data_IF_795638090764
#
_entry.id   IF_795638090764
#
_cell.length_a   1.000
_cell.length_b   1.000
_cell.length_c   1.000
_cell.angle_alpha   90.00
_cell.angle_beta   90.00
_cell.angle_gamma   90.00
#
_symmetry.space_group_name_H-M   'P 1'
#
loop_
_entity.id
_entity.type
_entity.pdbx_description
1 polymer ?
#
# COMPACT_ATOMS: atom_id res chain seq x y z
N UNK A 1 4.83 -19.63 -5.13
CA UNK A 1 5.64 -18.53 -5.01
C UNK A 1 4.82 -17.24 -4.96
N UNK A 2 4.86 -15.63 -4.99
CA UNK A 2 4.38 -15.11 -4.19
C UNK A 2 5.20 -14.31 -5.72
N UNK A 3 4.42 -13.21 -6.72
CA UNK A 3 4.85 -12.19 -7.59
C UNK A 3 5.40 -10.87 -6.65
N UNK A 4 6.34 -9.70 -6.71
CA UNK A 4 6.84 -9.27 -6.16
C UNK A 4 6.54 -7.88 -7.32
N UNK A 5 6.58 -7.19 -6.81
CA UNK A 5 5.70 -5.52 -7.69
C UNK A 5 6.38 -4.27 -6.97
N UNK A 6 6.63 -3.20 -7.19
CA UNK A 6 7.35 -1.95 -7.12
C UNK A 6 5.87 -1.43 -7.19
N UNK A 7 5.61 -0.67 -5.75
CA UNK A 7 4.79 0.26 -5.68
C UNK A 7 5.35 1.51 -6.03
N UNK A 8 4.50 2.44 -7.19
CA UNK A 8 5.19 3.74 -7.99
C UNK A 8 4.58 5.08 -7.33
N UNK A 9 3.27 4.92 -7.07
CA UNK A 9 2.24 5.84 -6.86
C UNK A 9 1.95 5.35 -5.55
N UNK A 10 1.39 6.56 -4.57
CA UNK A 10 0.25 6.66 -3.33
C UNK A 10 -0.54 7.28 -4.19
N UNK A 11 -1.75 6.70 -4.27
CA UNK A 11 -3.01 7.21 -5.16
C UNK A 11 -4.20 7.83 -3.93
N UNK A 12 -4.76 7.06 -3.20
CA UNK A 12 -5.65 7.13 -2.03
C UNK A 12 -5.28 6.85 -0.58
N UNK A 13 -5.39 8.25 0.54
CA UNK A 13 -5.32 7.26 1.36
C UNK A 13 -6.56 6.82 2.17
N UNK A 14 -6.42 5.40 2.49
CA UNK A 14 -7.79 4.20 3.12
C UNK A 14 -7.48 5.03 4.42
N UNK A 15 -8.33 5.81 5.31
CA UNK A 15 -8.47 5.99 6.42
C UNK A 15 -9.07 4.56 7.70
N UNK A 16 -8.08 4.28 8.42
CA UNK A 16 -8.72 2.98 9.53
C UNK A 16 -7.85 3.08 10.59
N UNK A 17 -8.24 3.51 11.73
CA UNK A 17 -8.13 4.06 13.30
C UNK A 17 -6.35 4.35 13.21
N UNK A 18 -5.48 3.78 14.04
CA UNK A 18 -4.15 4.55 14.06
C UNK A 18 -3.27 4.22 12.61
N UNK A 19 -3.76 3.02 11.65
CA UNK A 19 -2.77 2.88 11.00
C UNK A 19 -3.44 3.78 9.56
N UNK A 20 -2.34 3.93 8.26
CA UNK A 20 -2.87 4.51 7.20
C UNK A 20 -2.34 3.68 6.15
N UNK A 21 -3.33 2.31 5.79
CA UNK A 21 -3.14 1.88 4.63
C UNK A 21 -4.18 2.84 2.83
N UNK A 22 -3.83 2.15 1.74
CA UNK A 22 -3.71 3.08 0.70
C UNK A 22 -3.86 2.76 -0.24
N UNK A 23 -4.25 3.38 -1.06
CA UNK A 23 -4.65 2.20 -2.90
C UNK A 23 -3.21 3.25 -3.31
N UNK A 24 -2.87 1.70 -4.19
CA UNK A 24 -1.02 2.35 -4.69
C UNK A 24 -1.32 2.03 -6.24
N UNK A 25 -0.68 2.76 -6.75
CA UNK A 25 0.13 2.29 -8.33
C UNK A 25 1.23 1.20 -8.14
N UNK A 26 1.27 0.44 -9.24
CA UNK A 26 2.12 -0.60 -9.16
C UNK A 26 3.07 -0.11 -10.68
N UNK A 27 3.93 -1.21 -10.80
CA UNK A 27 5.18 -1.07 -11.93
C UNK A 27 4.58 -2.32 -13.10
N UNK A 28 3.56 -3.00 -12.55
CA UNK A 28 2.34 -4.03 -13.35
C UNK A 28 1.28 -3.44 -13.67
N UNK A 29 1.01 -2.40 -13.69
CA UNK A 29 -0.13 -1.31 -14.48
C UNK A 29 -1.40 -2.21 -13.41
N UNK A 30 -1.49 -3.07 -12.18
CA UNK A 30 -2.05 -3.00 -11.22
C UNK A 30 -2.45 -2.55 -10.12
N UNK A 31 -3.69 -1.83 -9.65
CA UNK A 31 -3.97 -1.31 -8.33
C UNK A 31 -3.69 -2.21 -7.10
N UNK A 32 -3.11 -2.15 -6.17
CA UNK A 32 -3.25 -2.45 -5.05
C UNK A 32 -3.13 -1.82 -4.00
N UNK A 33 -3.73 -2.54 -2.75
CA UNK A 33 -3.74 -1.81 -1.37
C UNK A 33 -2.58 -2.52 -0.63
N UNK A 34 -1.79 -1.37 0.49
CA UNK A 34 -0.72 -1.03 0.87
C UNK A 34 -1.48 -1.08 2.32
N UNK A 35 -0.74 -2.00 2.83
CA UNK A 35 -0.97 -1.87 4.69
C UNK A 35 0.22 -1.42 5.37
N UNK A 36 0.30 -0.34 5.93
CA UNK A 36 1.08 0.21 6.97
C UNK A 36 0.80 -0.07 8.21
N UNK A 37 1.30 -0.72 9.19
CA UNK A 37 1.77 -0.81 10.71
C UNK A 37 2.71 -0.31 11.50
N UNK A 38 2.22 0.75 12.11
CA UNK A 38 3.10 1.52 12.59
C UNK A 38 3.64 0.80 13.93
N UNK A 39 5.19 0.30 13.99
CA UNK A 39 6.08 -0.73 14.55
C UNK A 39 5.68 -0.07 15.72
N UNK A 40 5.32 -0.73 17.16
CA UNK A 40 5.51 -0.38 18.50
C UNK A 40 7.23 0.26 18.48
N UNK A 41 7.81 1.45 19.00
CA UNK A 41 9.20 1.20 19.56
C UNK A 41 9.05 1.21 21.11
#
# INVERSE_FOLDING_TARGET
MLTEVTATRYVTPLREGGSLPGLVEADDLVPYVMKSSTAPH
#
